data_IF_581833937457
#
_entry.id   IF_581833937457
#
_cell.length_a   1.000
_cell.length_b   1.000
_cell.length_c   1.000
_cell.angle_alpha   90.00
_cell.angle_beta   90.00
_cell.angle_gamma   90.00
#
_symmetry.space_group_name_H-M   'P 1'
#
loop_
_entity.id
_entity.type
_entity.pdbx_description
1 polymer ?
#
# COMPACT_ATOMS: atom_id res chain seq x y z
N UNK A 1 14.50 -19.75 -9.18
CA UNK A 1 14.27 -18.25 -9.67
C UNK A 1 13.12 -18.75 -10.57
N UNK A 2 13.22 -19.06 -12.11
CA UNK A 2 12.56 -18.90 -12.93
C UNK A 2 11.25 -19.71 -12.30
N UNK A 3 10.84 -20.33 -10.98
CA UNK A 3 8.89 -20.93 -10.79
C UNK A 3 8.85 -19.99 -9.61
N UNK A 4 9.78 -19.21 -9.26
CA UNK A 4 9.16 -18.58 -7.76
C UNK A 4 8.69 -16.99 -8.72
N UNK A 5 9.20 -16.91 -9.64
CA UNK A 5 8.61 -15.69 -10.89
C UNK A 5 7.51 -16.14 -11.45
N UNK A 6 6.92 -18.15 -11.50
CA UNK A 6 6.18 -17.86 -12.29
C UNK A 6 4.88 -18.23 -10.97
N UNK A 7 5.08 -18.69 -9.96
CA UNK A 7 4.38 -18.61 -9.00
C UNK A 7 3.76 -17.20 -8.15
N UNK A 8 4.52 -16.35 -8.16
CA UNK A 8 4.51 -14.91 -7.58
C UNK A 8 4.97 -15.08 -5.96
N UNK A 9 5.86 -16.11 -5.85
CA UNK A 9 6.31 -15.98 -4.30
C UNK A 9 7.06 -15.37 -4.25
N UNK A 10 7.93 -14.84 -5.22
CA UNK A 10 9.66 -13.48 -5.59
C UNK A 10 8.45 -12.63 -5.09
N UNK A 11 7.27 -12.06 -5.30
CA UNK A 11 6.66 -10.86 -5.30
C UNK A 11 5.90 -10.37 -3.61
N UNK A 12 5.37 -11.47 -3.43
CA UNK A 12 4.93 -11.37 -1.95
C UNK A 12 6.46 -10.89 -1.09
N UNK A 13 7.54 -11.86 -1.45
CA UNK A 13 9.26 -11.42 -0.54
C UNK A 13 9.15 -9.96 -0.58
N UNK A 14 9.15 -9.57 -2.48
CA UNK A 14 9.40 -8.28 -2.31
C UNK A 14 8.76 -7.12 -2.10
N UNK A 15 7.37 -7.44 -1.52
CA UNK A 15 6.45 -6.61 -1.54
C UNK A 15 6.31 -6.35 0.30
N UNK A 16 6.63 -7.53 0.87
CA UNK A 16 6.71 -7.64 2.35
C UNK A 16 8.15 -6.60 2.52
N UNK A 17 9.59 -6.12 1.85
CA UNK A 17 10.64 -5.47 2.39
C UNK A 17 10.35 -3.80 1.12
N UNK A 18 9.45 -3.94 0.46
CA UNK A 18 9.74 -2.38 -0.24
C UNK A 18 8.26 -2.30 0.22
N UNK A 19 7.74 -1.15 1.02
CA UNK A 19 6.76 -0.57 1.46
C UNK A 19 6.22 0.74 0.09
N UNK A 20 7.04 0.75 -0.68
CA UNK A 20 6.35 1.53 -2.22
C UNK A 20 5.60 0.22 -3.03
N UNK A 21 6.09 -0.86 -2.81
CA UNK A 21 5.72 -1.29 -3.96
C UNK A 21 4.78 -2.50 -3.07
N UNK A 22 3.78 -2.31 -1.97
CA UNK A 22 3.31 -2.98 -1.27
C UNK A 22 2.25 -2.84 -2.12
N UNK A 23 1.29 -1.99 -2.05
CA UNK A 23 -0.29 -1.79 -2.36
C UNK A 23 -0.64 -2.34 -3.98
N UNK A 24 0.52 -1.77 -4.70
CA UNK A 24 0.38 -2.53 -6.58
C UNK A 24 0.83 -4.04 -6.21
N UNK A 25 1.57 -4.41 -5.41
CA UNK A 25 1.56 -6.02 -5.23
C UNK A 25 0.44 -6.91 -5.21
N UNK A 26 0.13 -6.33 -3.91
CA UNK A 26 -1.03 -6.30 -2.91
C UNK A 26 -2.06 -6.55 -3.83
N UNK A 27 -2.64 -5.98 -4.38
CA UNK A 27 -3.58 -5.55 -5.05
C UNK A 27 -4.04 -6.42 -6.26
N UNK A 28 -2.56 -6.77 -7.23
CA UNK A 28 -2.65 -7.18 -8.35
C UNK A 28 -2.01 -8.51 -8.11
N UNK A 29 -1.57 -8.92 -7.24
CA UNK A 29 -1.27 -10.08 -7.06
C UNK A 29 -1.71 -11.26 -6.22
N UNK A 30 -1.67 -10.74 -4.63
CA UNK A 30 -1.53 -11.23 -3.54
C UNK A 30 -3.45 -11.29 -3.24
N UNK A 31 -4.18 -10.34 -3.28
CA UNK A 31 -5.33 -10.22 -2.73
C UNK A 31 -6.09 -11.37 -3.97
N UNK A 32 -5.28 -11.19 -5.11
CA UNK A 32 -6.51 -12.72 -5.93
C UNK A 32 -5.90 -14.05 -6.05
N UNK A 33 -5.00 -14.35 -5.16
CA UNK A 33 -4.41 -15.88 -5.02
C UNK A 33 -5.30 -16.19 -3.59
N UNK A 34 -5.48 -15.20 -2.92
CA UNK A 34 -6.04 -15.85 -1.26
C UNK A 34 -7.65 -15.75 -1.44
N UNK A 35 -8.20 -14.70 -2.43
CA UNK A 35 -9.99 -14.59 -2.56
C UNK A 35 -10.29 -15.02 -4.12
N UNK A 36 -9.64 -15.09 -4.88
CA UNK A 36 -9.65 -15.37 -6.33
C UNK A 36 -9.81 -14.10 -7.11
N UNK A 37 -10.25 -14.45 -8.46
CA UNK A 37 -10.27 -13.96 -9.42
C UNK A 37 -11.82 -13.26 -9.37
N UNK A 38 -11.84 -11.69 -9.07
CA UNK A 38 -13.51 -11.69 -8.60
C UNK A 38 -14.05 -11.69 -10.31
N UNK A 39 -15.66 -11.84 -10.33
CA UNK A 39 -15.92 -12.14 -11.26
C UNK A 39 -16.44 -11.06 -12.05
N UNK A 40 -16.78 -10.19 -11.20
CA UNK A 40 -17.15 -8.06 -11.40
C UNK A 40 -15.54 -7.98 -12.14
N UNK A 41 -15.73 -6.95 -13.30
CA UNK A 41 -14.60 -6.27 -13.72
C UNK A 41 -14.23 -5.20 -12.70
N UNK A 42 -13.93 -5.01 -11.63
CA UNK A 42 -13.92 -4.34 -10.87
C UNK A 42 -12.18 -4.12 -10.93
N UNK A 43 -11.73 -3.07 -11.33
CA UNK A 43 -10.25 -2.61 -10.82
C UNK A 43 -10.18 -3.13 -9.11
N UNK A 44 -8.41 -3.99 -9.38
CA UNK A 44 -7.94 -4.54 -8.35
C UNK A 44 -7.78 -3.10 -7.27
N UNK A 45 -7.46 -1.63 -7.51
CA UNK A 45 -7.42 -0.77 -6.63
C UNK A 45 -9.47 -0.49 -5.78
N UNK A 46 -9.97 -0.81 -6.48
CA UNK A 46 -11.58 -0.41 -5.82
C UNK A 46 -11.61 -2.05 -5.26
N UNK A 47 -11.17 -2.73 -5.08
CA UNK A 47 -11.49 -4.25 -4.68
C UNK A 47 -11.58 -4.20 -3.08
N UNK A 48 -10.58 -3.00 -2.55
CA UNK A 48 -10.68 -2.85 -0.85
C UNK A 48 -12.04 -2.94 -0.11
N UNK A 49 -12.53 -2.41 -0.62
CA UNK A 49 -14.46 -1.98 -0.17
C UNK A 49 -14.83 -3.17 -0.02
N UNK A 50 -15.18 -4.09 -0.88
CA UNK A 50 -15.35 -6.00 -0.41
C UNK A 50 -14.67 -6.64 0.72
N UNK A 51 -13.14 -6.07 0.43
CA UNK A 51 -12.37 -6.51 1.70
C UNK A 51 -12.52 -5.96 3.01
N UNK A 52 -13.16 -4.72 3.19
CA UNK A 52 -13.22 -3.95 4.24
C UNK A 52 -15.13 -4.98 5.06
N UNK A 53 -16.21 -5.26 3.93
CA UNK A 53 -17.15 -6.29 4.42
C UNK A 53 -16.32 -7.77 5.31
N UNK A 54 -15.32 -8.24 5.01
CA UNK A 54 -14.77 -9.24 5.71
C UNK A 54 -14.40 -9.15 6.82
N UNK A 55 -14.22 -7.72 7.28
CA UNK A 55 -13.56 -7.46 8.84
C UNK A 55 -14.70 -7.48 9.82
N UNK A 56 -14.14 -8.06 11.08
CA UNK A 56 -15.49 -7.82 12.02
C UNK A 56 -15.63 -6.13 12.69
N UNK A 57 -16.56 -6.18 13.37
CA UNK A 57 -17.22 -4.88 13.69
C UNK A 57 -15.71 -4.14 14.63
N UNK A 58 -15.43 -4.98 15.21
CA UNK A 58 -14.61 -4.23 15.73
C UNK A 58 -13.15 -3.76 15.47
N UNK A 59 -12.54 -4.40 14.31
CA UNK A 59 -11.23 -4.37 13.85
C UNK A 59 -12.06 -3.26 12.82
N UNK A 60 -13.06 -2.70 12.37
CA UNK A 60 -13.87 -1.72 11.15
C UNK A 60 -13.76 -0.37 12.08
N UNK A 61 -14.36 -0.89 13.50
CA UNK A 61 -14.13 0.25 14.52
C UNK A 61 -12.90 1.11 14.83
N UNK A 62 -11.98 -0.13 14.90
CA UNK A 62 -10.70 0.47 15.28
C UNK A 62 -9.82 1.22 14.13
N UNK A 63 -10.05 0.47 13.18
CA UNK A 63 -9.88 1.07 11.25
C UNK A 63 -10.16 2.69 11.32
N UNK A 64 -11.44 2.86 11.36
CA UNK A 64 -12.20 4.19 10.88
C UNK A 64 -11.64 5.25 12.25
N UNK A 65 -11.46 4.86 13.01
CA UNK A 65 -10.79 5.51 14.58
C UNK A 65 -9.05 5.82 14.12
N UNK A 66 -8.69 5.42 13.13
CA UNK A 66 -7.12 5.24 12.76
C UNK A 66 -7.01 6.10 11.85
N UNK A 67 -8.45 6.21 10.81
CA UNK A 67 -8.65 6.57 9.24
C UNK A 67 -8.97 8.22 9.80
N UNK A 68 -9.55 8.38 10.08
CA UNK A 68 -9.90 9.44 11.03
C UNK A 68 -9.03 10.61 11.50
N UNK A 69 -8.41 10.07 12.44
CA UNK A 69 -6.80 10.78 12.83
C UNK A 69 -5.67 10.74 11.82
N UNK A 70 -5.50 9.79 10.87
CA UNK A 70 -4.82 10.16 9.67
C UNK A 70 -5.30 11.03 9.16
N UNK A 71 -6.65 11.33 8.64
CA UNK A 71 -7.07 12.62 7.77
C UNK A 71 -7.53 13.85 8.59
N UNK A 72 -7.26 13.81 9.82
CA UNK A 72 -6.89 15.30 10.64
C UNK A 72 -5.47 15.46 10.68
N UNK A 73 -4.50 14.82 10.69
CA UNK A 73 -2.84 14.92 10.48
C UNK A 73 -2.63 15.15 9.40
N UNK A 74 -3.18 14.83 8.01
CA UNK A 74 -2.85 14.37 6.62
C UNK A 74 -3.36 16.41 6.42
N UNK A 75 -4.52 16.80 6.95
CA UNK A 75 -4.95 18.02 6.95
C UNK A 75 -3.74 19.47 7.25
N UNK A 76 -3.00 19.08 8.63
CA UNK A 76 -1.93 20.11 8.69
C UNK A 76 -0.96 19.76 8.78
N UNK A 77 -0.06 18.50 8.37
CA UNK A 77 0.93 17.48 8.24
C UNK A 77 1.34 18.87 6.73
N UNK A 78 2.71 19.45 6.76
CA UNK A 78 3.11 19.79 5.84
C UNK A 78 3.93 18.71 4.55
N UNK A 79 3.58 18.72 3.47
CA UNK A 79 4.15 17.23 2.37
C UNK A 79 5.43 17.90 2.13
N UNK A 80 6.70 17.74 3.41
CA UNK A 80 7.62 17.58 2.83
C UNK A 80 8.21 16.55 1.98
N UNK A 81 9.42 16.65 0.81
CA UNK A 81 10.12 15.23 0.28
C UNK A 81 11.59 15.61 1.62
N UNK A 82 11.46 14.14 1.83
CA UNK A 82 12.58 13.87 2.98
C UNK A 82 13.79 14.17 1.44
N UNK A 83 14.64 15.34 1.84
CA UNK A 83 15.69 15.22 1.01
C UNK A 83 16.47 14.49 0.65
N UNK A 84 16.89 13.59 -0.49
CA UNK A 84 18.14 12.91 -1.04
C UNK A 84 19.17 13.66 -0.41
N UNK A 85 20.20 12.73 -0.71
CA UNK A 85 21.46 13.32 -0.42
C UNK A 85 21.73 14.41 -1.65
N UNK A 86 21.66 14.13 -2.73
CA UNK A 86 21.58 15.16 -3.94
C UNK A 86 21.07 16.48 -3.15
N UNK A 87 20.07 16.86 -3.06
CA UNK A 87 19.18 17.55 -2.57
C UNK A 87 19.26 18.55 -1.57
N UNK A 88 20.68 17.55 -0.51
CA UNK A 88 21.10 18.14 0.94
C UNK A 88 22.37 18.69 0.37
N UNK A 89 22.94 18.31 -0.51
CA UNK A 89 24.25 19.23 -1.23
C UNK A 89 24.28 19.63 -1.93
N UNK A 90 22.99 19.82 -2.94
CA UNK A 90 22.52 20.99 -3.71
C UNK A 90 22.25 22.65 -2.60
N UNK A 91 21.97 22.15 -1.61
CA UNK A 91 21.21 23.28 -0.43
C UNK A 91 22.25 24.04 0.14
N UNK A 92 23.48 23.18 0.07
CA UNK A 92 24.48 23.72 0.50
C UNK A 92 25.30 24.38 -0.16
N UNK A 93 25.23 24.35 -1.31
CA UNK A 93 25.55 25.21 -2.37
C UNK A 93 25.30 26.71 -2.60
N UNK A 94 23.95 26.67 -2.23
CA UNK A 94 22.46 27.57 -2.34
C UNK A 94 22.40 28.52 -1.29
N UNK A 95 22.93 28.22 -0.03
CA UNK A 95 22.79 28.86 1.04
C UNK A 95 24.16 29.43 1.35
#
# INVERSE_FOLDING_TARGET
MRESWASGDFLTVYAARRSFAFDCIYWNKIDQRFFGADEQDIPPEDMWEKRLELLDEQTREAMDSFVERKMKETQTKELAWDPDRYTLEWAKVVS
#
